data_IF_342880605800
#
_entry.id   IF_342880605800
#
_cell.length_a   1.000
_cell.length_b   1.000
_cell.length_c   1.000
_cell.angle_alpha   90.00
_cell.angle_beta   90.00
_cell.angle_gamma   90.00
#
_symmetry.space_group_name_H-M   'P 1'
#
loop_
_entity.id
_entity.type
_entity.pdbx_description
1 polymer ?
#
# COMPACT_ATOMS: atom_id res chain seq x y z
N UNK A 1 14.31 -12.78 -9.24
CA UNK A 1 13.51 -13.00 -8.93
C UNK A 1 12.50 -11.67 -8.91
N UNK A 2 12.51 -10.42 -8.30
CA UNK A 2 11.51 -9.16 -8.77
C UNK A 2 11.45 -9.29 -10.03
N UNK A 3 12.54 -8.63 -11.03
CA UNK A 3 12.87 -8.90 -12.09
C UNK A 3 12.45 -9.67 -13.61
N UNK A 4 12.62 -10.73 -13.00
CA UNK A 4 12.54 -12.25 -13.54
C UNK A 4 10.38 -11.98 -13.55
N UNK A 5 9.63 -11.93 -11.75
CA UNK A 5 8.34 -11.68 -12.29
C UNK A 5 7.63 -10.37 -12.92
N UNK A 6 8.72 -9.07 -12.76
CA UNK A 6 8.22 -8.16 -13.86
C UNK A 6 8.09 -8.69 -15.00
N UNK A 7 9.15 -9.48 -16.01
CA UNK A 7 9.29 -9.71 -16.88
C UNK A 7 8.17 -10.77 -17.57
N UNK A 8 7.83 -11.38 -16.40
CA UNK A 8 6.29 -12.39 -16.69
C UNK A 8 5.37 -11.89 -16.82
N UNK A 9 5.21 -10.67 -15.46
CA UNK A 9 4.02 -9.75 -15.32
C UNK A 9 4.14 -8.80 -17.07
N UNK A 10 4.73 -8.27 -17.48
CA UNK A 10 4.89 -7.61 -18.84
C UNK A 10 4.04 -8.51 -19.88
N UNK A 11 4.47 -9.39 -20.12
CA UNK A 11 4.17 -10.68 -21.14
C UNK A 11 2.72 -11.47 -20.99
N UNK A 12 1.73 -11.13 -19.50
CA UNK A 12 0.77 -11.79 -19.36
C UNK A 12 -0.28 -10.40 -20.48
N UNK A 13 -0.99 -11.42 -20.99
CA UNK A 13 -2.01 -10.66 -22.26
C UNK A 13 -3.31 -9.88 -21.35
N UNK A 14 -3.72 -10.91 -20.54
CA UNK A 14 -5.18 -10.40 -19.58
C UNK A 14 -4.71 -10.11 -18.05
N UNK A 15 -4.03 -9.12 -17.69
CA UNK A 15 -3.70 -9.37 -16.53
C UNK A 15 -4.83 -8.80 -15.34
N UNK A 16 -5.43 -9.89 -13.87
CA UNK A 16 -6.02 -9.96 -13.56
C UNK A 16 -5.60 -9.26 -12.25
N UNK A 17 -6.96 -8.55 -11.34
CA UNK A 17 -6.93 -8.04 -10.12
C UNK A 17 -5.77 -9.01 -8.90
N UNK A 18 -5.53 -9.93 -9.01
CA UNK A 18 -5.12 -10.97 -8.22
C UNK A 18 -3.10 -10.48 -9.24
N UNK A 19 -3.03 -10.79 -10.01
CA UNK A 19 -1.38 -10.66 -10.95
C UNK A 19 -1.39 -9.19 -10.45
N UNK A 20 -2.14 -7.98 -10.69
CA UNK A 20 -1.27 -6.91 -9.73
C UNK A 20 -1.19 -6.59 -8.58
N UNK A 21 -1.84 -7.09 -7.64
CA UNK A 21 -2.06 -7.18 -6.17
C UNK A 21 -0.60 -7.99 -5.63
N UNK A 22 -0.38 -9.22 -6.12
CA UNK A 22 0.92 -9.94 -6.26
C UNK A 22 2.10 -9.30 -6.81
N UNK A 23 2.43 -8.62 -7.88
CA UNK A 23 3.41 -7.77 -8.17
C UNK A 23 3.34 -6.45 -7.44
N UNK A 24 2.35 -5.85 -7.46
CA UNK A 24 2.52 -4.42 -5.78
C UNK A 24 3.51 -5.43 -4.83
N UNK A 25 2.58 -6.51 -4.04
CA UNK A 25 3.40 -6.65 -2.86
C UNK A 25 4.15 -7.46 -3.37
N UNK A 26 4.95 -8.32 -4.23
CA UNK A 26 6.71 -8.13 -4.09
C UNK A 26 7.86 -7.10 -4.87
N UNK A 27 6.91 -5.72 -5.68
CA UNK A 27 7.80 -4.62 -5.38
C UNK A 27 7.56 -4.16 -4.01
N UNK A 28 6.73 -3.49 -3.37
CA UNK A 28 6.51 -3.40 -1.88
C UNK A 28 7.85 -3.82 -0.85
N UNK A 29 7.44 -5.29 -1.33
CA UNK A 29 8.54 -5.65 -0.15
C UNK A 29 9.88 -5.47 -0.43
N UNK A 30 10.18 -5.29 -1.83
CA UNK A 30 11.65 -5.08 -2.28
C UNK A 30 11.99 -3.65 -2.36
N UNK A 31 10.98 -2.62 -2.00
CA UNK A 31 11.31 -1.38 -1.26
C UNK A 31 11.40 -0.71 -2.65
N UNK A 32 10.69 -1.45 -3.81
CA UNK A 32 10.69 -0.52 -5.43
C UNK A 32 8.92 0.48 -5.25
N UNK A 33 9.08 1.17 -4.21
CA UNK A 33 8.07 1.20 -4.32
C UNK A 33 7.05 2.15 -4.92
N UNK A 34 7.86 3.46 -5.95
CA UNK A 34 7.63 3.96 -7.03
C UNK A 34 6.81 3.05 -8.05
N UNK A 35 7.61 2.09 -8.53
CA UNK A 35 7.20 1.24 -9.16
C UNK A 35 5.87 0.14 -8.65
N UNK A 36 5.74 0.22 -7.37
CA UNK A 36 4.47 -0.53 -6.79
C UNK A 36 3.31 0.76 -7.12
N UNK A 37 3.51 2.08 -6.50
CA UNK A 37 2.61 3.01 -7.17
C UNK A 37 2.26 3.01 -8.49
N UNK A 38 3.45 2.93 -9.54
CA UNK A 38 2.61 2.76 -10.65
C UNK A 38 1.79 1.52 -11.70
N UNK A 39 2.17 0.84 -11.05
CA UNK A 39 1.26 -0.43 -10.80
C UNK A 39 -0.37 -0.19 -10.40
N UNK A 40 -0.25 0.37 -8.95
CA UNK A 40 -2.39 0.93 -8.77
C UNK A 40 -2.43 1.91 -9.99
N UNK A 41 -1.38 3.19 -10.30
CA UNK A 41 -2.36 3.75 -10.87
C UNK A 41 -2.25 3.49 -12.66
N UNK A 42 -2.00 2.71 -13.00
CA UNK A 42 -2.27 1.74 -14.31
C UNK A 42 -3.18 0.87 -13.98
N UNK A 43 -3.39 0.59 -13.21
CA UNK A 43 -4.91 -0.55 -12.64
C UNK A 43 -6.10 0.56 -12.67
N UNK A 44 -5.65 1.61 -11.82
CA UNK A 44 -6.81 2.78 -11.61
C UNK A 44 -7.26 3.50 -12.97
N UNK A 45 -6.20 3.52 -13.83
CA UNK A 45 -6.37 3.90 -15.15
C UNK A 45 -8.27 3.32 -15.89
N UNK A 46 -8.03 2.25 -15.38
CA UNK A 46 -9.56 1.28 -16.03
C UNK A 46 -10.46 0.48 -15.24
N UNK A 47 -10.05 0.48 -14.04
CA UNK A 47 -10.76 0.08 -12.84
C UNK A 47 -10.26 0.47 -11.17
N UNK A 48 -11.11 0.52 -10.67
CA UNK A 48 -11.48 1.06 -9.24
C UNK A 48 -10.78 -0.35 -8.45
N UNK A 49 -9.71 0.22 -7.83
CA UNK A 49 -8.88 0.22 -7.24
C UNK A 49 -9.31 -1.19 -5.78
N UNK A 50 -8.35 -1.79 -5.56
CA UNK A 50 -8.68 -2.71 -4.19
C UNK A 50 -8.25 -2.37 -2.86
N UNK A 51 -8.81 -2.25 -2.01
CA UNK A 51 -8.31 -2.06 -0.70
C UNK A 51 -6.24 -2.71 -0.24
N UNK A 52 -6.82 -3.76 -0.84
CA UNK A 52 -5.15 -4.95 -0.73
C UNK A 52 -4.48 -4.40 -1.06
N UNK A 53 -4.59 -3.70 -2.65
CA UNK A 53 -3.48 -3.25 -3.09
C UNK A 53 -2.53 -2.06 -2.49
N UNK A 54 -3.08 -1.14 -2.02
CA UNK A 54 -2.97 0.20 -1.18
C UNK A 54 -2.41 -0.67 0.32
N UNK A 55 -3.03 -1.58 0.76
CA UNK A 55 -2.37 -2.51 1.78
C UNK A 55 -1.15 -3.22 1.89
N UNK A 56 -0.98 -3.91 0.42
CA UNK A 56 0.60 -4.01 0.57
C UNK A 56 1.43 -2.89 0.14
N UNK A 57 1.31 -2.61 -0.50
CA UNK A 57 2.06 -0.89 -0.39
C UNK A 57 2.86 -0.12 0.89
N UNK A 58 1.32 -0.40 1.35
CA UNK A 58 1.79 0.15 3.25
C UNK A 58 2.63 -0.64 4.25
N UNK A 59 2.41 -2.00 3.98
CA UNK A 59 3.24 -2.91 4.72
C UNK A 59 4.62 -2.92 4.32
N UNK A 60 4.71 -2.81 2.50
CA UNK A 60 6.15 -2.90 2.49
C UNK A 60 6.63 -1.63 3.32
N UNK A 61 5.92 -0.10 3.22
CA UNK A 61 6.42 0.94 3.29
C UNK A 61 6.88 0.96 5.00
N UNK A 62 6.29 0.26 5.52
CA UNK A 62 6.07 0.28 7.25
C UNK A 62 7.33 -1.17 7.46
N UNK A 63 7.52 -1.52 6.70
CA UNK A 63 8.92 -2.16 6.89
C UNK A 63 9.87 -1.56 6.57
N UNK A 64 9.69 -0.57 5.96
CA UNK A 64 11.44 0.19 5.15
C UNK A 64 11.10 1.57 6.32
N UNK A 65 9.99 1.59 7.25
CA UNK A 65 10.03 2.51 8.48
C UNK A 65 9.62 4.18 7.62
N UNK A 66 8.77 4.25 6.52
CA UNK A 66 9.07 5.20 5.41
C UNK A 66 7.58 6.09 5.89
N UNK A 67 7.51 7.25 6.81
CA UNK A 67 6.92 7.30 6.97
C UNK A 67 6.07 8.45 6.55
N UNK A 68 6.35 9.27 5.54
CA UNK A 68 5.87 10.20 4.12
C UNK A 68 4.85 8.98 3.43
N UNK A 69 5.59 8.12 2.80
CA UNK A 69 5.11 7.04 1.92
C UNK A 69 3.64 6.65 3.19
N UNK A 70 3.72 5.93 3.86
CA UNK A 70 2.46 5.71 5.07
C UNK A 70 1.71 6.54 4.91
N UNK A 71 1.77 7.90 5.74
CA UNK A 71 0.97 8.68 5.40
C UNK A 71 0.27 9.10 4.26
N UNK A 72 0.54 9.32 3.16
CA UNK A 72 0.08 9.59 1.95
C UNK A 72 -1.06 8.37 1.44
N UNK A 73 -0.34 7.37 1.62
CA UNK A 73 -0.94 5.81 1.11
C UNK A 73 -2.31 5.41 2.41
N UNK A 74 -2.01 5.73 3.62
CA UNK A 74 -3.46 5.73 4.53
C UNK A 74 -4.23 6.78 4.10
N UNK A 75 -3.47 8.24 3.33
CA UNK A 75 -4.52 9.56 3.58
C UNK A 75 -5.57 9.09 1.61
N UNK A 76 -5.03 8.51 0.87
CA UNK A 76 -5.50 8.01 -0.56
C UNK A 76 -6.62 6.59 -0.27
N UNK A 77 -6.31 5.58 0.97
CA UNK A 77 -7.04 4.87 1.52
C UNK A 77 -8.70 5.62 2.17
N UNK A 78 -8.58 6.59 3.05
CA UNK A 78 -9.30 7.59 3.44
C UNK A 78 -10.27 8.19 2.04
N UNK A 79 -9.95 8.51 1.24
CA UNK A 79 -10.13 8.67 0.05
C UNK A 79 -11.20 7.80 -0.68
N UNK A 80 -10.79 6.82 -0.86
CA UNK A 80 -11.15 5.94 -2.16
C UNK A 80 -11.83 4.71 -1.42
N UNK A 81 -11.78 4.54 0.09
CA UNK A 81 -12.85 3.89 0.28
C UNK A 81 -13.35 3.82 2.03
N UNK A 82 -14.01 5.50 1.97
CA UNK A 82 -14.78 5.62 2.92
C UNK A 82 -15.60 4.79 3.84
N UNK A 83 -16.14 4.03 2.94
CA UNK A 83 -17.37 2.76 3.54
C UNK A 83 -16.49 1.75 4.29
N UNK A 84 -15.24 1.34 3.89
CA UNK A 84 -14.64 0.16 4.09
C UNK A 84 -14.12 0.36 5.81
N UNK A 85 -14.30 0.29 6.45
CA UNK A 85 -13.71 0.42 8.23
C UNK A 85 -12.79 -0.94 8.23
N UNK A 86 -12.95 -2.20 8.34
CA UNK A 86 -12.14 -2.77 8.37
C UNK A 86 -10.34 -2.54 7.62
N UNK A 87 -10.45 -2.61 6.28
CA UNK A 87 -9.22 -2.00 6.10
C UNK A 87 -8.67 -0.94 5.99
N UNK A 88 -9.19 0.55 6.60
CA UNK A 88 -8.93 1.58 7.21
C UNK A 88 -8.45 1.17 8.99
N UNK A 89 -8.87 0.64 9.48
CA UNK A 89 -8.68 0.24 11.24
C UNK A 89 -6.88 -0.83 10.53
N UNK A 90 -7.32 -1.28 9.66
CA UNK A 90 -5.94 -1.88 9.72
C UNK A 90 -4.56 -0.85 8.83
N UNK A 91 -5.35 -0.13 8.25
CA UNK A 91 -4.23 1.11 7.33
C UNK A 91 -3.58 1.85 8.77
N UNK A 92 -4.67 2.21 9.76
CA UNK A 92 -4.29 3.02 11.14
C UNK A 92 -3.51 2.37 11.37
N UNK A 93 -3.36 1.24 12.21
CA UNK A 93 -2.86 0.30 12.83
C UNK A 93 -1.06 0.09 12.22
N UNK A 94 -0.96 -0.13 11.31
CA UNK A 94 0.30 0.32 9.94
C UNK A 94 0.83 1.51 10.39
N UNK A 95 0.13 2.35 10.06
CA UNK A 95 0.74 3.55 10.54
C UNK A 95 1.13 4.18 11.38
N UNK A 96 0.17 4.13 12.61
CA UNK A 96 0.52 4.14 14.21
C UNK A 96 1.99 3.36 14.41
N UNK A 97 2.49 2.23 13.83
CA UNK A 97 3.29 1.28 14.25
C UNK A 97 4.78 2.08 13.48
N UNK A 98 4.19 2.58 12.33
CA UNK A 98 5.41 3.23 11.69
C UNK A 98 6.03 4.93 12.46
N UNK A 99 4.78 5.25 13.16
CA UNK A 99 5.14 6.32 13.70
C UNK A 99 5.73 6.36 15.34
N UNK A 100 5.22 4.75 16.02
CA UNK A 100 5.98 4.93 17.23
C UNK A 100 7.24 4.58 16.69
N UNK A 101 7.18 3.61 15.97
CA UNK A 101 9.14 3.70 15.38
C UNK A 101 9.65 4.26 14.72
N UNK A 102 9.75 5.76 14.94
CA UNK A 102 10.35 6.55 14.27
C UNK A 102 10.21 7.79 15.39
N UNK A 103 9.46 7.64 16.58
CA UNK A 103 9.63 8.22 17.72
C UNK A 103 8.78 9.42 17.86
N UNK A 104 8.13 9.31 16.76
CA UNK A 104 6.47 10.19 17.01
C UNK A 104 5.49 9.74 17.71
N UNK A 105 5.72 9.39 18.65
CA UNK A 105 4.62 8.78 20.22
C UNK A 105 3.51 9.34 19.83
N UNK A 106 3.08 10.76 20.18
CA UNK A 106 1.84 11.35 19.87
C UNK A 106 0.73 10.92 18.38
N UNK A 107 1.63 11.15 17.82
CA UNK A 107 1.18 10.65 16.06
C UNK A 107 0.67 9.60 16.26
N UNK A 108 1.31 8.29 16.86
CA UNK A 108 0.81 7.36 16.41
C UNK A 108 -0.18 7.19 17.71
N UNK A 109 -0.40 7.91 18.45
CA UNK A 109 -1.53 8.00 19.57
C UNK A 109 -2.65 8.73 19.02
N UNK A 110 -2.52 10.13 17.99
CA UNK A 110 -3.48 10.45 17.48
C UNK A 110 -4.14 9.54 16.52
N UNK A 111 -3.58 9.08 15.98
CA UNK A 111 -4.28 7.86 14.71
C UNK A 111 -4.61 6.52 15.42
N UNK A 112 -4.62 6.33 16.45
CA UNK A 112 -4.99 5.22 16.93
C UNK A 112 -6.68 5.77 17.84
N UNK A 113 -6.52 7.06 17.80
CA UNK A 113 -8.04 7.71 17.94
C UNK A 113 -9.18 7.74 16.88
N UNK A 114 -8.54 7.54 15.75
CA UNK A 114 -9.25 7.58 14.40
C UNK A 114 -9.99 6.00 14.25
N UNK A 115 -9.73 4.98 14.97
CA UNK A 115 -10.14 3.52 15.01
C UNK A 115 -11.16 3.26 15.74
#
# INVERSE_FOLDING_TARGET
LVDEARLIFKNIEMKTMRIYSTMIDCLSRASAFEQAQELIDEYERNHSPYSTMYMALLSGARNAKNVYLSQNIYGRMKKLFPERKDPLVSAAVLLANVYASSGEMDKASDIRLEI
#
